data_IF_119623821068
#
_entry.id   IF_119623821068
#
_cell.length_a   1.000
_cell.length_b   1.000
_cell.length_c   1.000
_cell.angle_alpha   90.00
_cell.angle_beta   90.00
_cell.angle_gamma   90.00
#
_symmetry.space_group_name_H-M   'P 1'
#
loop_
_entity.id
_entity.type
_entity.pdbx_description
1 polymer ?
#
# COMPACT_ATOMS: atom_id res chain seq x y z
N UNK A 1 9.45 -21.59 21.45
CA UNK A 1 9.20 -20.43 19.79
C UNK A 1 9.75 -21.08 18.98
N UNK A 2 8.50 -21.67 18.21
CA UNK A 2 8.18 -22.49 16.64
C UNK A 2 9.49 -21.50 15.79
N UNK A 3 10.14 -21.72 15.02
CA UNK A 3 11.11 -21.54 14.41
C UNK A 3 9.77 -20.93 12.99
N UNK A 4 10.03 -19.25 13.02
CA UNK A 4 9.30 -18.48 12.23
C UNK A 4 10.12 -19.04 10.89
N UNK A 5 9.08 -19.76 9.87
CA UNK A 5 9.94 -19.82 8.51
C UNK A 5 10.26 -18.61 7.70
N UNK A 6 11.51 -18.87 6.85
CA UNK A 6 11.35 -18.22 6.05
C UNK A 6 10.28 -18.14 4.98
N UNK A 7 9.48 -17.00 5.06
CA UNK A 7 8.28 -17.25 3.84
C UNK A 7 8.84 -17.30 2.25
N UNK A 8 10.01 -17.27 1.71
CA UNK A 8 10.70 -17.06 0.63
C UNK A 8 11.55 -18.08 0.18
N UNK A 9 11.78 -18.55 -0.91
CA UNK A 9 12.41 -19.93 -1.75
C UNK A 9 12.86 -19.38 -2.94
N UNK A 10 14.04 -19.56 -3.28
CA UNK A 10 14.77 -18.94 -4.45
C UNK A 10 14.53 -19.91 -5.85
N UNK A 11 14.16 -19.45 -6.73
CA UNK A 11 14.47 -20.42 -7.96
C UNK A 11 15.44 -19.65 -9.16
N UNK A 12 15.95 -20.49 -9.92
CA UNK A 12 17.04 -20.07 -11.07
C UNK A 12 16.51 -20.43 -11.76
N UNK A 13 16.58 -19.28 -13.10
CA UNK A 13 15.82 -19.53 -14.63
C UNK A 13 17.18 -18.23 -15.35
N UNK A 14 17.25 -19.18 -16.19
CA UNK A 14 18.03 -18.04 -17.49
C UNK A 14 17.08 -17.53 -18.04
N UNK A 15 17.47 -15.79 -18.09
CA UNK A 15 16.78 -15.18 -18.97
C UNK A 15 16.52 -15.52 -20.58
N UNK A 16 15.33 -15.74 -21.58
CA UNK A 16 15.25 -15.70 -22.50
C UNK A 16 16.22 -14.76 -23.64
N UNK A 17 16.04 -13.87 -23.16
CA UNK A 17 16.82 -12.61 -24.07
C UNK A 17 17.98 -12.35 -24.31
N UNK A 18 18.89 -12.30 -22.52
CA UNK A 18 20.26 -11.76 -22.52
C UNK A 18 21.02 -13.23 -22.08
N UNK A 19 20.25 -14.35 -21.66
CA UNK A 19 21.07 -15.77 -20.85
C UNK A 19 21.59 -15.36 -19.58
N UNK A 20 21.42 -13.98 -19.22
CA UNK A 20 21.81 -14.26 -17.86
C UNK A 20 21.29 -15.29 -16.96
N UNK A 21 21.92 -15.79 -15.90
CA UNK A 21 21.19 -16.85 -14.81
C UNK A 21 20.66 -15.86 -14.15
N UNK A 22 19.53 -15.64 -13.26
CA UNK A 22 18.96 -14.97 -12.63
C UNK A 22 18.30 -15.87 -11.42
N UNK A 23 18.28 -15.13 -10.28
CA UNK A 23 18.21 -15.77 -9.50
C UNK A 23 16.56 -15.29 -8.52
N UNK A 24 15.13 -15.72 -8.56
CA UNK A 24 14.07 -15.16 -7.92
C UNK A 24 13.34 -15.98 -6.84
N UNK A 25 12.64 -14.51 -6.04
CA UNK A 25 12.34 -14.80 -4.69
C UNK A 25 10.82 -15.62 -4.94
N UNK A 26 10.75 -16.74 -4.81
CA UNK A 26 8.86 -16.93 -4.31
C UNK A 26 8.50 -17.00 -3.16
N UNK A 27 7.39 -16.85 -3.15
CA UNK A 27 6.48 -17.17 -1.85
C UNK A 27 6.03 -18.67 -1.61
N UNK A 28 6.48 -19.23 -0.85
CA UNK A 28 6.03 -20.18 0.16
C UNK A 28 4.51 -20.05 0.06
N UNK A 29 3.64 -21.25 -0.15
CA UNK A 29 2.07 -21.20 -0.15
C UNK A 29 2.19 -21.45 1.47
N UNK A 30 1.05 -20.44 1.89
CA UNK A 30 0.83 -20.61 3.06
C UNK A 30 1.59 -19.41 3.74
N UNK A 31 2.88 -18.49 3.35
CA UNK A 31 3.47 -17.20 4.08
C UNK A 31 2.39 -16.26 4.48
N UNK A 32 1.19 -16.16 3.79
CA UNK A 32 0.26 -14.98 4.67
C UNK A 32 -1.15 -14.85 3.98
N UNK A 33 -1.86 -15.09 4.82
CA UNK A 33 -3.36 -15.00 4.86
C UNK A 33 -4.43 -13.55 4.13
N UNK A 34 -5.05 -13.86 3.85
CA UNK A 34 -6.12 -12.52 3.66
C UNK A 34 -7.43 -12.42 3.84
N UNK A 35 -7.66 -11.42 4.83
CA UNK A 35 -9.13 -11.48 5.37
C UNK A 35 -10.03 -11.38 4.57
N UNK A 36 -10.01 -11.24 3.42
CA UNK A 36 -11.27 -10.48 2.26
C UNK A 36 -10.87 -10.11 0.96
N UNK A 37 -12.12 -9.42 0.13
CA UNK A 37 -11.44 -8.99 -1.05
C UNK A 37 -12.22 -7.62 -1.39
N UNK A 38 -12.22 -6.54 -1.97
CA UNK A 38 -12.74 -5.46 -2.03
C UNK A 38 -13.36 -5.58 -3.65
N UNK A 39 -14.92 -5.15 -4.11
CA UNK A 39 -15.65 -5.38 -5.02
C UNK A 39 -14.65 -5.59 -6.57
N UNK A 40 -13.71 -4.81 -6.65
CA UNK A 40 -12.77 -5.55 -7.91
C UNK A 40 -11.95 -6.34 -7.47
N UNK A 41 -12.28 -7.51 -6.69
CA UNK A 41 -11.53 -8.29 -6.32
C UNK A 41 -10.25 -8.24 -5.65
N UNK A 42 -9.70 -7.14 -5.45
CA UNK A 42 -8.04 -6.57 -4.69
C UNK A 42 -8.25 -7.09 -3.11
N UNK A 43 -7.40 -7.83 -3.15
CA UNK A 43 -7.32 -8.84 -2.08
C UNK A 43 -6.87 -7.65 -0.33
N UNK A 44 -7.40 -8.20 0.54
CA UNK A 44 -8.08 -7.07 1.89
C UNK A 44 -7.65 -7.64 2.75
N UNK A 45 -6.87 -6.94 4.05
CA UNK A 45 -6.26 -7.50 5.38
C UNK A 45 -5.09 -8.40 5.28
N UNK A 46 -4.00 -8.04 4.15
CA UNK A 46 -2.94 -9.58 4.34
C UNK A 46 -2.15 -9.28 5.16
N UNK A 47 -2.02 -10.39 5.85
CA UNK A 47 -1.24 -10.82 7.03
C UNK A 47 -0.12 -11.82 6.73
N UNK A 48 1.16 -11.56 6.80
CA UNK A 48 2.56 -12.44 6.79
C UNK A 48 2.42 -13.24 7.79
N UNK A 49 2.71 -14.18 7.90
CA UNK A 49 3.04 -15.16 9.16
C UNK A 49 4.41 -14.99 9.98
N UNK A 50 5.01 -14.39 8.87
CA UNK A 50 6.94 -13.84 9.24
C UNK A 50 6.50 -12.41 8.95
N UNK A 51 6.03 -11.69 10.43
CA UNK A 51 6.09 -10.02 10.21
C UNK A 51 7.01 -8.97 9.72
N UNK A 52 8.56 -9.87 9.84
CA UNK A 52 9.67 -8.63 8.82
C UNK A 52 9.06 -8.72 7.08
N UNK A 53 8.42 -9.63 6.91
CA UNK A 53 7.86 -9.69 5.65
C UNK A 53 6.59 -8.61 4.97
N UNK A 54 5.70 -8.03 6.50
CA UNK A 54 4.64 -7.65 6.46
C UNK A 54 4.69 -5.70 5.83
N UNK A 55 5.97 -5.34 5.40
CA UNK A 55 6.42 -4.50 4.65
C UNK A 55 6.08 -4.76 3.14
N UNK A 56 5.96 -5.70 2.60
CA UNK A 56 5.98 -6.00 1.37
C UNK A 56 4.79 -6.45 0.83
N UNK A 57 3.98 -6.08 -0.25
CA UNK A 57 3.16 -6.39 -0.88
C UNK A 57 3.32 -8.01 -1.92
N UNK A 58 2.69 -9.16 -1.86
CA UNK A 58 2.79 -9.89 -2.38
C UNK A 58 3.12 -10.07 -3.84
N UNK A 59 2.57 -8.78 -4.66
CA UNK A 59 2.58 -8.29 -5.95
C UNK A 59 4.07 -8.38 -6.38
N UNK A 60 4.85 -7.60 -5.55
CA UNK A 60 6.56 -7.37 -5.66
C UNK A 60 7.21 -8.85 -6.44
N UNK A 61 6.32 -10.08 -5.97
CA UNK A 61 7.12 -10.89 -6.72
C UNK A 61 6.31 -11.97 -7.53
N UNK A 62 5.28 -11.27 -8.21
CA UNK A 62 4.37 -11.65 -8.99
C UNK A 62 5.43 -11.55 -10.85
N UNK A 63 6.16 -10.51 -10.63
CA UNK A 63 6.65 -10.46 -12.04
C UNK A 63 8.48 -11.09 -11.36
N UNK A 64 8.92 -11.54 -12.45
CA UNK A 64 10.17 -11.78 -13.26
C UNK A 64 11.34 -11.34 -13.91
N UNK A 65 11.88 -10.08 -13.17
CA UNK A 65 12.59 -9.46 -14.07
C UNK A 65 14.14 -9.49 -13.67
N UNK A 66 14.82 -9.61 -15.42
CA UNK A 66 16.29 -9.90 -15.34
C UNK A 66 17.14 -8.63 -14.83
N UNK A 67 17.81 -9.15 -14.12
CA UNK A 67 18.35 -8.18 -13.22
C UNK A 67 19.90 -7.51 -14.01
N UNK A 68 20.22 -8.05 -15.01
CA UNK A 68 20.91 -7.19 -16.58
C UNK A 68 20.54 -6.55 -17.66
N UNK A 69 19.22 -6.76 -18.70
CA UNK A 69 18.42 -6.41 -19.33
C UNK A 69 17.51 -5.88 -18.94
N UNK A 70 16.92 -5.94 -17.39
CA UNK A 70 15.74 -5.72 -17.41
C UNK A 70 14.66 -6.77 -17.71
N UNK A 71 14.15 -7.19 -19.11
CA UNK A 71 13.00 -7.88 -19.91
C UNK A 71 12.27 -8.80 -18.35
N UNK A 72 11.29 -8.54 -18.57
CA UNK A 72 10.03 -9.02 -17.29
C UNK A 72 9.28 -9.19 -17.69
N UNK A 73 8.86 -10.80 -17.20
CA UNK A 73 7.29 -11.36 -17.39
C UNK A 73 7.03 -12.00 -16.59
N UNK A 74 5.71 -12.09 -16.30
CA UNK A 74 4.56 -12.87 -15.09
C UNK A 74 5.33 -14.39 -14.64
N UNK A 75 5.66 -14.65 -13.46
CA UNK A 75 6.96 -15.29 -12.56
C UNK A 75 5.69 -16.87 -12.65
N UNK A 76 5.11 -17.67 -13.87
CA UNK A 76 4.23 -18.65 -13.69
C UNK A 76 5.34 -19.95 -14.42
N UNK A 77 4.50 -20.93 -14.20
CA UNK A 77 5.12 -22.36 -14.69
C UNK A 77 5.29 -22.21 -16.68
N UNK A 78 4.61 -21.19 -17.10
CA UNK A 78 5.06 -21.06 -18.55
C UNK A 78 6.60 -20.71 -18.96
N UNK A 79 6.67 -19.43 -18.09
CA UNK A 79 7.84 -18.79 -17.98
C UNK A 79 9.20 -19.47 -17.28
N UNK A 80 8.90 -20.40 -16.11
CA UNK A 80 9.87 -21.39 -15.37
C UNK A 80 10.34 -22.28 -16.18
N UNK A 81 9.12 -22.33 -17.68
CA UNK A 81 9.75 -23.54 -18.03
C UNK A 81 9.72 -23.33 -19.97
N UNK A 82 10.43 -22.17 -19.92
CA UNK A 82 10.29 -21.39 -21.59
C UNK A 82 11.45 -22.42 -22.18
N UNK A 83 12.25 -22.41 -21.74
CA UNK A 83 13.61 -23.42 -22.52
C UNK A 83 12.47 -24.86 -23.30
N UNK A 84 12.33 -24.99 -22.46
CA UNK A 84 10.74 -26.64 -23.06
C UNK A 84 9.64 -26.09 -23.75
N UNK A 85 9.87 -24.96 -24.06
CA UNK A 85 8.45 -24.31 -25.20
C UNK A 85 8.91 -24.26 -26.60
N UNK A 86 8.71 -24.91 -27.21
CA UNK A 86 9.10 -25.41 -28.48
C UNK A 86 8.57 -24.44 -29.51
N UNK A 87 7.27 -23.75 -29.35
CA UNK A 87 6.30 -22.99 -30.09
C UNK A 87 6.80 -21.48 -29.72
N UNK A 88 7.40 -21.17 -28.58
CA UNK A 88 7.56 -19.59 -28.26
C UNK A 88 9.39 -19.56 -28.20
N UNK A 89 10.45 -20.57 -28.39
CA UNK A 89 11.61 -20.60 -29.02
C UNK A 89 11.71 -20.09 -30.81
N UNK A 90 11.42 -20.89 -31.40
CA UNK A 90 10.82 -21.04 -32.68
C UNK A 90 10.32 -19.71 -33.00
N UNK A 91 8.99 -18.99 -32.78
CA UNK A 91 8.37 -18.38 -33.28
C UNK A 91 8.02 -16.85 -32.75
N UNK A 92 8.58 -17.01 -31.67
CA UNK A 92 8.48 -15.45 -30.49
C UNK A 92 9.63 -15.04 -30.07
N UNK A 93 10.53 -15.76 -29.56
CA UNK A 93 11.81 -15.56 -28.80
C UNK A 93 12.89 -14.61 -29.96
N UNK A 94 12.86 -14.53 -31.15
CA UNK A 94 13.97 -13.95 -31.47
C UNK A 94 13.18 -11.83 -31.64
N UNK A 95 12.08 -12.78 -32.50
CA UNK A 95 11.37 -11.06 -32.65
C UNK A 95 11.36 -10.33 -31.45
N UNK A 96 10.98 -11.00 -29.94
CA UNK A 96 11.17 -10.03 -29.02
C UNK A 96 12.07 -10.30 -28.01
N UNK A 97 13.08 -11.00 -28.54
CA UNK A 97 14.98 -10.26 -28.44
C UNK A 97 15.17 -9.22 -29.13
N UNK A 98 15.00 -9.04 -30.28
CA UNK A 98 15.18 -7.99 -31.16
C UNK A 98 14.78 -6.91 -30.65
N UNK A 99 13.72 -6.70 -30.46
CA UNK A 99 12.58 -5.42 -29.92
C UNK A 99 12.83 -5.32 -28.63
N UNK A 100 13.06 -6.35 -27.65
CA UNK A 100 13.79 -5.42 -26.53
C UNK A 100 15.44 -5.01 -26.32
N UNK A 101 16.14 -5.80 -27.21
CA UNK A 101 17.50 -5.14 -27.30
C UNK A 101 17.46 -4.31 -27.74
N UNK A 102 16.99 -3.68 -28.69
CA UNK A 102 17.02 -2.57 -29.75
C UNK A 102 16.48 -1.11 -28.61
N UNK A 103 15.34 -1.68 -27.58
CA UNK A 103 15.03 -0.67 -26.93
C UNK A 103 15.76 -0.45 -25.65
N UNK A 104 16.68 -1.34 -25.07
CA UNK A 104 17.30 -1.43 -23.77
C UNK A 104 18.75 -0.82 -23.99
N UNK A 105 19.10 -0.91 -25.37
CA UNK A 105 20.10 0.20 -26.05
C UNK A 105 20.11 1.34 -26.01
N UNK A 106 18.72 2.04 -26.71
CA UNK A 106 18.49 3.33 -26.38
C UNK A 106 18.93 4.06 -25.25
N UNK A 107 19.56 5.12 -25.51
CA UNK A 107 20.34 6.04 -24.11
C UNK A 107 19.27 5.98 -23.33
N UNK A 108 17.89 7.02 -24.12
CA UNK A 108 16.85 7.83 -23.25
C UNK A 108 15.89 6.30 -23.32
N UNK A 109 16.08 4.88 -23.44
CA UNK A 109 14.77 4.04 -23.77
C UNK A 109 14.12 3.25 -22.24
N UNK A 110 12.62 3.27 -22.60
CA UNK A 110 12.14 3.17 -21.51
C UNK A 110 12.59 1.94 -20.85
N UNK A 111 12.96 0.97 -21.39
CA UNK A 111 13.30 -0.36 -20.30
C UNK A 111 14.42 -0.06 -18.94
N UNK A 112 15.63 0.84 -19.71
CA UNK A 112 16.74 0.94 -19.21
C UNK A 112 16.01 1.77 -17.85
N UNK A 113 15.13 3.02 -18.52
CA UNK A 113 14.68 3.79 -17.30
C UNK A 113 14.21 3.25 -16.03
N UNK A 114 13.20 2.67 -16.53
CA UNK A 114 12.15 1.71 -15.33
C UNK A 114 13.15 0.86 -14.58
N UNK A 115 14.06 0.32 -15.30
CA UNK A 115 14.71 -1.09 -14.61
C UNK A 115 15.78 -0.48 -13.85
N UNK A 116 16.58 0.24 -14.23
CA UNK A 116 17.51 1.37 -13.46
C UNK A 116 17.03 1.65 -11.97
N UNK A 117 15.68 1.45 -12.00
CA UNK A 117 14.93 2.49 -10.67
C UNK A 117 14.69 0.79 -9.56
N UNK A 118 14.72 -0.41 -9.80
CA UNK A 118 14.13 -0.94 -9.18
C UNK A 118 15.17 -1.47 -8.04
N UNK A 119 14.72 -0.97 -6.75
CA UNK A 119 15.17 -1.52 -5.31
C UNK A 119 14.32 -1.78 -4.55
N UNK A 120 13.67 -3.20 -4.32
CA UNK A 120 12.91 -3.84 -3.64
C UNK A 120 13.03 -3.34 -1.76
N UNK A 121 14.05 -3.64 -1.59
CA UNK A 121 14.76 -3.38 -0.23
C UNK A 121 14.37 -2.34 0.14
N UNK A 122 14.44 -1.00 -0.18
CA UNK A 122 14.50 0.41 0.26
C UNK A 122 12.72 0.92 -0.65
N UNK A 123 12.43 0.58 -1.41
CA UNK A 123 11.04 1.16 -2.63
C UNK A 123 10.57 0.04 -3.07
N UNK A 124 9.92 -1.27 -2.39
CA UNK A 124 9.13 -2.13 -2.23
C UNK A 124 7.60 -1.77 -2.85
N UNK A 125 6.65 -0.84 -2.62
CA UNK A 125 5.66 -0.75 -3.87
C UNK A 125 5.95 0.13 -5.37
N UNK A 126 7.34 0.64 -4.93
CA UNK A 126 7.46 1.22 -6.22
C UNK A 126 8.24 0.56 -7.31
N UNK A 127 9.26 -0.69 -6.35
CA UNK A 127 9.29 -1.65 -7.62
C UNK A 127 8.34 -2.84 -7.80
N UNK A 128 7.56 -2.92 -7.12
CA UNK A 128 6.46 -3.82 -7.84
C UNK A 128 5.99 -3.00 -9.23
N UNK A 129 5.52 -1.85 -8.70
CA UNK A 129 4.74 -1.11 -10.18
C UNK A 129 5.60 -1.06 -11.08
N UNK A 130 7.02 -0.81 -11.22
CA UNK A 130 7.93 -0.30 -12.20
C UNK A 130 7.73 -2.31 -12.81
N UNK A 131 8.24 -3.21 -11.78
CA UNK A 131 8.17 -4.51 -12.78
C UNK A 131 6.61 -5.07 -13.36
N UNK A 132 5.30 -4.17 -12.92
CA UNK A 132 4.20 -4.38 -13.68
C UNK A 132 4.66 -3.82 -15.12
N UNK A 133 5.33 -2.54 -15.02
CA UNK A 133 5.20 -1.27 -16.19
C UNK A 133 5.81 -2.03 -17.26
N UNK A 134 7.35 -2.85 -16.94
CA UNK A 134 8.34 -3.66 -17.60
C UNK A 134 7.56 -4.72 -18.28
N UNK A 135 6.51 -5.34 -17.31
CA UNK A 135 5.83 -6.61 -18.02
C UNK A 135 4.74 -6.16 -19.01
N UNK A 136 4.17 -5.12 -19.17
CA UNK A 136 3.51 -4.80 -19.34
C UNK A 136 3.62 -4.02 -20.95
N UNK A 137 5.08 -3.85 -21.40
CA UNK A 137 5.92 -3.26 -21.84
C UNK A 137 6.39 -4.36 -22.95
N UNK A 138 6.74 -5.56 -21.82
CA UNK A 138 7.14 -6.86 -23.09
C UNK A 138 5.92 -7.47 -23.60
N UNK A 139 4.85 -7.29 -22.85
CA UNK A 139 3.56 -7.66 -23.55
C UNK A 139 3.25 -7.34 -25.11
N UNK A 140 3.47 -6.12 -24.87
CA UNK A 140 3.15 -5.41 -26.02
C UNK A 140 4.16 -5.34 -27.26
N UNK A 141 5.19 -5.72 -26.73
CA UNK A 141 6.36 -6.22 -27.80
C UNK A 141 5.37 -7.66 -28.32
N UNK A 142 4.92 -8.41 -27.93
CA UNK A 142 4.46 -9.40 -28.79
C UNK A 142 3.62 -8.62 -30.26
N UNK A 143 3.54 -10.01 -31.31
CA UNK A 143 3.03 -9.38 -32.44
C UNK A 143 1.53 -9.58 -32.13
N UNK A 144 0.95 -10.51 -31.19
CA UNK A 144 -0.56 -10.58 -30.55
C UNK A 144 -0.47 -10.48 -28.88
N UNK A 145 -0.47 -9.59 -28.85
CA UNK A 145 -0.41 -9.39 -27.19
C UNK A 145 -1.49 -9.46 -26.57
N UNK A 146 -1.77 -9.77 -25.82
CA UNK A 146 -3.22 -10.63 -24.81
C UNK A 146 -3.76 -9.26 -24.01
N UNK A 147 -4.45 -8.81 -24.20
CA UNK A 147 -5.50 -7.91 -24.00
C UNK A 147 -5.83 -8.12 -22.57
N UNK A 148 -6.34 -9.73 -22.25
CA UNK A 148 -6.23 -10.01 -20.81
C UNK A 148 -5.64 -10.03 -19.82
N UNK A 149 -4.40 -10.46 -20.40
CA UNK A 149 -3.09 -9.73 -19.41
C UNK A 149 -2.72 -8.33 -19.04
N UNK A 150 -2.27 -7.81 -20.10
CA UNK A 150 -2.42 -6.36 -19.91
C UNK A 150 -3.48 -5.51 -19.12
N UNK A 151 -4.72 -5.83 -19.26
CA UNK A 151 -6.11 -5.63 -18.24
C UNK A 151 -5.67 -6.06 -16.69
N UNK A 152 -5.21 -7.45 -16.29
CA UNK A 152 -4.85 -8.07 -15.38
C UNK A 152 -3.76 -7.20 -14.58
N UNK A 153 -2.81 -6.60 -15.52
CA UNK A 153 -1.24 -5.83 -14.71
C UNK A 153 -1.70 -5.19 -14.31
N UNK A 154 -2.39 -3.91 -15.00
CA UNK A 154 -2.93 -2.63 -14.64
C UNK A 154 -3.84 -2.59 -13.70
N UNK A 155 -4.40 -3.54 -13.54
CA UNK A 155 -5.45 -3.60 -12.13
C UNK A 155 -4.98 -4.00 -11.09
N UNK A 156 -3.40 -4.24 -11.33
CA UNK A 156 -2.49 -4.73 -10.13
C UNK A 156 -1.56 -3.21 -10.07
N UNK A 157 -1.55 -2.54 -10.75
CA UNK A 157 -0.87 -1.45 -10.70
C UNK A 157 -1.74 -0.84 -9.53
N UNK A 158 -3.46 -0.21 -10.18
CA UNK A 158 -4.04 -0.45 -8.85
C UNK A 158 -4.57 -0.34 -7.45
N UNK A 159 -4.51 -1.59 -7.31
CA UNK A 159 -4.56 -2.62 -6.38
C UNK A 159 -2.90 -1.52 -5.81
N UNK A 160 -1.99 -1.59 -6.16
CA UNK A 160 -1.12 -1.66 -5.42
C UNK A 160 -1.26 0.25 -4.78
N UNK A 161 -1.54 0.90 -5.85
CA UNK A 161 -1.69 2.52 -5.20
C UNK A 161 -2.66 2.39 -4.38
N UNK A 162 -3.62 1.43 -4.36
CA UNK A 162 -4.23 1.59 -3.49
C UNK A 162 -3.83 0.93 -1.86
N UNK A 163 -3.41 -0.38 -1.89
CA UNK A 163 -2.47 -0.76 -0.61
C UNK A 163 -1.56 -0.19 -0.32
N UNK A 164 -0.83 1.00 -0.78
CA UNK A 164 -0.10 1.72 -0.71
C UNK A 164 -0.32 2.81 -0.16
N UNK A 165 -1.79 3.90 -0.30
CA UNK A 165 -2.51 4.75 0.08
C UNK A 165 -2.79 4.14 1.46
N UNK A 166 -3.22 3.31 1.53
CA UNK A 166 -3.96 3.09 3.22
C UNK A 166 -2.76 2.15 4.01
N UNK A 167 -1.59 1.74 3.91
CA UNK A 167 -0.46 1.90 4.44
C UNK A 167 0.24 2.88 5.51
N UNK A 168 0.26 3.75 4.09
CA UNK A 168 0.40 5.46 4.63
C UNK A 168 -0.18 6.04 5.45
N UNK A 169 -1.67 6.00 5.24
CA UNK A 169 -2.80 6.37 6.15
C UNK A 169 -2.95 5.55 7.13
N UNK A 170 -2.62 4.46 7.68
CA UNK A 170 -2.77 3.70 8.74
C UNK A 170 -1.34 3.86 9.65
N UNK A 171 -0.23 3.86 9.00
CA UNK A 171 1.02 4.33 9.41
C UNK A 171 1.29 6.08 10.01
N UNK A 172 0.44 6.83 9.59
CA UNK A 172 0.20 7.82 9.91
C UNK A 172 -0.91 7.85 11.12
N UNK A 173 -1.82 7.47 11.35
CA UNK A 173 -2.98 7.30 12.48
C UNK A 173 -2.17 6.48 13.04
N UNK A 174 -1.56 5.27 13.24
CA UNK A 174 -0.70 5.09 14.26
C UNK A 174 0.48 5.85 14.81
N UNK A 175 1.19 6.32 14.16
CA UNK A 175 1.94 7.67 14.79
C UNK A 175 0.91 8.60 15.56
N UNK A 176 0.38 8.66 15.08
CA UNK A 176 -0.84 10.24 15.14
C UNK A 176 -1.18 9.43 16.85
N UNK A 177 -1.84 8.00 17.04
CA UNK A 177 -1.94 8.02 18.42
C UNK A 177 -1.13 7.73 19.37
N UNK A 178 -0.18 7.20 18.89
CA UNK A 178 1.67 6.84 19.69
C UNK A 178 1.71 8.33 20.80
N UNK A 179 1.98 9.98 19.21
CA UNK A 179 1.74 10.81 20.00
C UNK A 179 0.57 11.60 20.76
N UNK A 180 -0.65 11.11 20.57
CA UNK A 180 -1.58 11.19 21.62
C UNK A 180 -1.48 11.12 22.67
N UNK A 181 -0.83 9.47 23.09
CA UNK A 181 -0.86 9.01 24.12
C UNK A 181 0.49 9.28 25.08
N UNK A 182 1.44 10.02 24.30
CA UNK A 182 2.70 10.37 24.75
C UNK A 182 2.47 11.78 25.52
N UNK A 183 1.30 12.38 24.86
CA UNK A 183 0.96 14.06 25.19
C UNK A 183 -0.07 13.72 26.43
N UNK A 184 -0.93 13.43 26.43
CA UNK A 184 -1.77 12.80 27.77
C UNK A 184 -0.72 12.18 28.56
N UNK A 185 0.03 11.86 28.85
CA UNK A 185 1.08 10.95 29.68
C UNK A 185 2.10 12.49 30.29
N UNK A 186 2.48 13.25 29.16
CA UNK A 186 3.19 14.78 29.90
C UNK A 186 2.33 15.62 30.19
N UNK A 187 0.87 15.64 29.80
CA UNK A 187 0.47 16.65 30.83
C UNK A 187 -0.31 15.88 31.98
N UNK A 188 -0.37 14.53 31.92
CA UNK A 188 -0.21 13.96 33.77
C UNK A 188 1.00 14.27 34.21
N UNK A 189 1.74 14.16 33.97
CA UNK A 189 3.17 14.63 34.65
C UNK A 189 3.19 16.18 35.09
N UNK A 190 2.54 17.15 34.20
CA UNK A 190 2.47 18.36 34.57
C UNK A 190 1.35 18.58 35.71
N UNK A 191 0.20 17.80 35.47
CA UNK A 191 -0.53 18.01 36.87
C UNK A 191 0.16 17.77 37.80
N UNK A 192 0.43 16.29 38.31
CA UNK A 192 1.36 16.15 39.26
C UNK A 192 2.14 17.27 39.78
N UNK A 193 3.05 17.60 38.96
CA UNK A 193 4.24 18.59 39.34
C UNK A 193 3.67 19.58 40.01
N UNK A 194 2.12 20.33 39.62
CA UNK A 194 1.24 21.41 39.56
C UNK A 194 1.03 20.87 41.50
N UNK A 195 0.57 19.68 41.57
CA UNK A 195 0.04 19.31 43.13
C UNK A 195 1.16 19.18 43.72
N UNK A 196 2.11 18.58 43.68
CA UNK A 196 3.61 18.94 44.60
C UNK A 196 3.82 19.96 44.79
N UNK A 197 3.74 21.15 43.33
CA UNK A 197 4.09 22.36 44.19
C UNK A 197 3.11 23.60 45.11
N UNK A 198 1.92 22.68 44.77
CA UNK A 198 0.59 23.36 46.18
C UNK A 198 1.09 22.75 47.21
N UNK A 199 1.50 21.87 47.25
CA UNK A 199 1.72 20.43 49.03
C UNK A 199 2.87 21.45 49.34
N UNK A 200 3.64 22.20 48.23
CA UNK A 200 4.98 22.61 48.98
C UNK A 200 4.97 23.97 49.77
N UNK A 201 3.76 24.66 48.71
CA UNK A 201 3.48 25.85 48.83
C UNK A 201 2.48 26.44 50.44
N UNK A 202 1.68 24.70 50.82
CA UNK A 202 0.86 24.54 52.08
C UNK A 202 1.81 24.28 52.88
N UNK A 203 2.68 23.28 52.43
CA UNK A 203 4.05 23.29 53.61
C UNK A 203 4.76 24.84 53.89
N UNK A 204 4.73 25.41 53.04
CA UNK A 204 5.54 26.66 53.91
C UNK A 204 4.51 27.72 54.39
N UNK A 205 3.40 27.89 54.05
CA UNK A 205 2.46 28.86 54.82
C UNK A 205 2.39 28.36 56.16
N UNK A 206 2.44 26.78 56.34
CA UNK A 206 2.12 25.86 57.71
C UNK A 206 3.40 26.49 58.70
N UNK A 207 4.43 26.46 58.41
CA UNK A 207 5.72 26.20 58.62
C UNK A 207 5.81 27.75 58.93
N UNK A 208 5.32 29.05 57.79
CA UNK A 208 5.67 30.47 58.73
C UNK A 208 4.55 30.50 59.73
N UNK A 209 3.21 30.43 59.60
CA UNK A 209 2.20 30.73 60.32
C UNK A 209 2.15 29.70 61.89
N UNK A 210 2.46 28.79 61.70
CA UNK A 210 2.01 27.68 63.07
C UNK A 210 3.65 27.76 63.90
N UNK A 211 5.00 27.93 63.04
CA UNK A 211 6.33 27.35 64.04
C UNK A 211 6.70 28.88 65.14
N UNK A 212 5.98 30.09 64.78
CA UNK A 212 6.39 30.98 66.08
C UNK A 212 5.63 31.20 67.15
N UNK A 213 4.11 30.69 66.87
CA UNK A 213 3.33 29.67 68.13
C UNK A 213 3.82 28.78 68.70
N UNK A 214 4.61 27.86 68.14
CA UNK A 214 5.07 26.41 68.87
C UNK A 214 6.58 26.61 69.71
N UNK A 215 7.09 27.54 68.94
CA UNK A 215 8.67 27.12 69.12
C UNK A 215 9.20 28.40 69.79
N UNK A 216 8.56 29.66 69.63
CA UNK A 216 8.80 30.97 70.07
C UNK A 216 9.56 31.34 71.40
N UNK A 217 9.84 29.82 72.42
CA UNK A 217 10.42 30.22 73.68
C UNK A 217 11.70 29.97 73.44
N UNK A 218 11.66 29.03 72.36
CA UNK A 218 13.10 28.12 72.14
C UNK A 218 14.50 29.14 71.85
N UNK A 219 15.72 29.26 72.33
CA UNK A 219 16.29 29.78 71.57
C UNK A 219 17.21 29.13 70.59
N UNK A 220 16.65 28.16 69.79
CA UNK A 220 17.36 27.71 68.70
C UNK A 220 16.14 27.45 67.66
N UNK A 221 15.04 28.47 67.78
CA UNK A 221 14.17 28.34 66.83
C UNK A 221 14.16 28.90 65.90
N UNK A 222 14.91 30.23 65.61
CA UNK A 222 14.84 31.19 64.77
C UNK A 222 16.15 30.70 63.55
N UNK A 223 16.76 29.80 64.17
CA UNK A 223 17.99 29.51 62.81
C UNK A 223 17.02 27.83 62.57
N UNK A 224 16.52 27.28 63.19
CA UNK A 224 15.79 25.83 62.61
C UNK A 224 14.46 26.45 62.13
N UNK A 225 14.11 27.50 61.91
CA UNK A 225 13.04 27.88 61.31
C UNK A 225 12.99 28.19 60.08
N UNK A 226 14.87 29.08 59.81
CA UNK A 226 15.81 29.82 58.53
C UNK A 226 15.96 28.29 57.78
N UNK A 227 16.69 27.35 58.33
CA UNK A 227 16.86 26.29 57.66
C UNK A 227 15.77 25.16 57.22
N UNK A 228 14.60 25.03 57.57
CA UNK A 228 13.24 24.62 57.42
C UNK A 228 13.05 25.66 56.15
N UNK A 229 12.81 27.02 56.04
CA UNK A 229 12.63 27.81 55.15
C UNK A 229 13.34 27.20 53.85
N UNK A 230 14.68 27.32 54.64
CA UNK A 230 15.49 27.39 52.80
C UNK A 230 15.53 25.91 52.43
N UNK A 231 15.72 25.33 52.95
CA UNK A 231 14.73 23.51 52.60
C UNK A 231 13.88 23.92 51.49
N UNK A 232 12.41 24.47 51.69
CA UNK A 232 11.72 24.52 51.36
C UNK A 232 11.75 25.23 49.82
N UNK A 233 12.33 26.59 50.19
CA UNK A 233 12.68 27.51 49.15
C UNK A 233 13.57 26.54 47.88
N UNK A 234 14.74 26.18 48.15
CA UNK A 234 15.38 25.16 47.32
C UNK A 234 14.43 24.08 46.66
N UNK A 235 13.28 23.63 47.39
CA UNK A 235 12.91 22.48 46.58
C UNK A 235 11.81 23.50 45.70
N UNK A 236 11.08 24.36 46.25
CA UNK A 236 10.36 24.95 45.11
C UNK A 236 10.90 25.53 43.58
N UNK A 237 12.62 26.16 44.27
CA UNK A 237 13.55 26.90 43.04
C UNK A 237 13.75 25.41 42.29
N UNK A 238 13.47 23.92 42.63
CA UNK A 238 13.31 22.63 41.68
C UNK A 238 12.36 22.80 41.23
N UNK A 239 11.58 22.73 41.30
CA UNK A 239 10.36 22.08 41.17
C UNK A 239 9.78 22.95 39.49
N UNK A 240 10.34 24.83 39.73
CA UNK A 240 9.60 25.65 38.46
C UNK A 240 10.56 25.36 36.94
N UNK A 241 11.95 24.77 37.24
CA UNK A 241 12.73 24.08 35.50
C UNK A 241 12.12 23.02 35.76
N UNK A 242 11.39 22.31 36.53
CA UNK A 242 10.79 20.60 35.85
C UNK A 242 9.54 20.98 35.49
N UNK A 243 8.56 22.50 35.52
CA UNK A 243 7.89 22.90 35.28
C UNK A 243 8.05 22.95 33.27
N UNK A 244 8.77 24.07 33.49
CA UNK A 244 9.55 24.34 32.55
C UNK A 244 10.04 23.57 30.98
N UNK A 245 10.78 22.21 31.52
CA UNK A 245 10.92 20.65 30.72
C UNK A 245 9.89 19.81 30.57
N UNK A 246 8.49 19.77 31.07
CA UNK A 246 7.44 19.15 30.79
C UNK A 246 6.75 20.30 29.90
N UNK A 247 6.44 21.41 30.03
CA UNK A 247 6.04 22.15 28.51
C UNK A 247 7.10 22.21 27.80
N UNK A 248 8.27 21.57 27.51
CA UNK A 248 8.93 21.65 26.64
C UNK A 248 9.44 20.13 25.98
N UNK A 249 8.83 19.53 26.45
CA UNK A 249 8.66 17.82 26.32
C UNK A 249 6.75 17.89 25.39
N UNK A 250 5.62 18.70 25.83
CA UNK A 250 4.41 18.70 25.45
C UNK A 250 4.99 19.50 23.91
N UNK A 251 5.77 21.16 24.00
CA UNK A 251 6.01 21.85 22.71
C UNK A 251 6.46 20.65 21.37
N UNK A 252 7.65 19.76 22.28
CA UNK A 252 8.69 18.74 20.94
C UNK A 252 7.72 17.75 20.54
N UNK A 253 6.45 17.54 21.75
CA UNK A 253 5.43 16.34 21.08
C UNK A 253 4.58 16.74 19.81
N UNK A 254 3.99 18.54 20.26
CA UNK A 254 3.12 18.88 18.98
C UNK A 254 3.83 19.30 18.06
N UNK A 255 5.23 19.91 18.05
CA UNK A 255 5.99 20.20 16.87
C UNK A 255 6.24 18.60 15.90
N UNK A 256 6.69 17.21 16.67
CA UNK A 256 6.69 15.85 15.76
C UNK A 256 4.65 15.82 15.36
N UNK A 257 3.65 15.79 16.36
CA UNK A 257 2.56 15.82 15.75
C UNK A 257 2.44 16.59 14.17
N UNK A 258 2.99 17.78 14.55
CA UNK A 258 2.64 18.71 13.42
C UNK A 258 3.39 18.13 12.36
N UNK A 259 4.57 17.75 12.30
CA UNK A 259 5.67 17.56 11.08
C UNK A 259 5.00 15.77 10.61
N UNK A 260 4.14 15.23 11.49
CA UNK A 260 3.50 14.22 11.18
C UNK A 260 2.33 14.95 10.47
N UNK A 261 1.37 15.94 10.40
CA UNK A 261 0.32 16.22 9.84
C UNK A 261 0.90 16.15 8.29
N UNK A 262 -0.21 15.69 7.50
CA UNK A 262 -0.27 15.45 6.17
C UNK A 262 0.18 16.06 5.50
N UNK A 263 1.46 16.96 5.31
CA UNK A 263 2.27 17.51 3.91
C UNK A 263 1.81 16.27 3.32
N UNK A 264 1.12 16.94 1.95
CA UNK A 264 0.79 16.41 1.03
C UNK A 264 1.73 14.92 0.04
N UNK A 265 1.47 13.42 0.19
CA UNK A 265 2.12 12.33 0.40
C UNK A 265 2.83 12.16 -0.72
N UNK A 266 3.42 12.80 -0.96
CA UNK A 266 4.62 13.21 -2.04
C UNK A 266 6.04 13.11 -1.63
N UNK A 267 6.00 13.80 -0.56
CA UNK A 267 7.68 14.23 0.16
C UNK A 267 8.99 12.78 0.53
N UNK A 268 8.48 11.94 0.16
CA UNK A 268 9.41 10.65 0.17
C UNK A 268 10.28 10.72 -0.92
N UNK A 269 11.05 11.36 -1.29
CA UNK A 269 11.95 11.44 -2.81
C UNK A 269 12.39 9.45 -3.10
N UNK A 270 12.16 9.97 -4.37
CA UNK A 270 12.12 8.15 -4.77
C UNK A 270 13.61 8.44 -5.51
N UNK A 271 14.79 7.89 -5.01
CA UNK A 271 16.13 8.30 -5.94
C UNK A 271 16.29 10.15 -6.12
N UNK A 272 16.58 10.42 -6.91
CA UNK A 272 17.06 11.37 -7.51
C UNK A 272 15.92 12.46 -7.75
N UNK A 273 14.20 11.70 -7.47
CA UNK A 273 13.16 12.46 -7.97
C UNK A 273 12.52 13.13 -6.71
N UNK A 274 11.85 14.20 -6.52
CA UNK A 274 11.29 14.46 -5.02
C UNK A 274 10.24 13.20 -5.26
N UNK A 275 9.32 12.70 -6.11
CA UNK A 275 8.61 11.89 -5.74
C UNK A 275 8.50 10.43 -6.60
N UNK A 276 8.03 9.45 -6.10
CA UNK A 276 7.49 8.36 -7.31
C UNK A 276 6.31 8.98 -8.50
N UNK A 277 5.56 9.92 -8.07
CA UNK A 277 4.49 10.74 -9.19
C UNK A 277 5.74 11.47 -10.26
N UNK A 278 6.28 11.86 -9.48
CA UNK A 278 7.52 13.05 -10.35
C UNK A 278 8.18 11.99 -11.43
N UNK A 279 8.85 10.78 -10.69
CA UNK A 279 9.20 9.73 -12.04
C UNK A 279 8.79 9.32 -12.68
N UNK A 280 7.13 8.85 -12.23
CA UNK A 280 6.56 8.44 -12.96
C UNK A 280 5.90 9.29 -14.32
N UNK A 281 5.66 10.59 -14.20
CA UNK A 281 5.79 11.58 -14.87
C UNK A 281 6.68 11.88 -16.02
N UNK A 282 7.87 11.75 -15.50
CA UNK A 282 9.40 11.59 -16.33
C UNK A 282 8.89 10.09 -17.42
N UNK A 283 8.50 8.98 -17.25
CA UNK A 283 8.41 7.75 -17.53
C UNK A 283 7.79 7.76 -18.97
N UNK A 284 6.22 8.68 -17.91
CA UNK A 284 5.22 9.42 -19.22
C UNK A 284 5.22 9.65 -20.69
N UNK A 285 6.30 10.48 -20.11
CA UNK A 285 6.72 11.45 -21.46
C UNK A 285 7.87 10.46 -22.16
N UNK A 286 8.43 9.41 -21.86
CA UNK A 286 8.89 8.66 -22.80
C UNK A 286 7.78 7.53 -23.24
N UNK A 287 7.12 7.16 -22.70
CA UNK A 287 5.86 6.31 -23.04
C UNK A 287 4.77 6.43 -22.14
N UNK A 288 3.77 6.80 -23.27
CA UNK A 288 2.44 7.46 -22.51
C UNK A 288 1.34 6.51 -22.10
N UNK A 289 1.97 5.20 -22.26
CA UNK A 289 1.01 4.18 -21.39
C UNK A 289 1.36 4.11 -20.15
N UNK A 290 2.21 4.99 -19.18
CA UNK A 290 2.71 4.97 -17.64
C UNK A 290 1.35 5.34 -17.11
N UNK A 291 0.79 4.63 -16.32
CA UNK A 291 -0.16 5.68 -15.34
C UNK A 291 0.67 6.15 -13.66
N UNK A 292 0.03 7.17 -13.32
CA UNK A 292 0.70 8.02 -12.35
C UNK A 292 0.43 7.69 -11.26
N UNK A 293 -0.90 7.00 -11.00
CA UNK A 293 -1.79 6.99 -9.87
C UNK A 293 -2.80 5.95 -10.07
N UNK A 294 -3.83 5.60 -9.25
CA UNK A 294 -4.92 4.45 -8.92
C UNK A 294 -5.90 4.76 -10.30
N UNK A 295 -6.31 5.99 -10.34
CA UNK A 295 -7.13 6.66 -11.45
C UNK A 295 -7.05 6.12 -12.75
N UNK A 296 -5.70 6.38 -12.81
CA UNK A 296 -5.59 6.37 -14.31
C UNK A 296 -4.80 4.47 -14.58
N UNK A 297 -4.59 3.68 -13.98
CA UNK A 297 -4.05 2.48 -13.50
C UNK A 297 -5.78 2.08 -14.05
N UNK A 298 -7.10 2.28 -13.28
CA UNK A 298 -8.09 1.69 -13.34
C UNK A 298 -8.71 1.32 -14.65
N UNK A 299 -8.85 2.79 -14.86
CA UNK A 299 -9.13 3.28 -16.58
C UNK A 299 -8.49 2.16 -17.71
N UNK A 300 -6.99 2.16 -17.56
CA UNK A 300 -6.17 1.69 -18.81
C UNK A 300 -6.32 -0.28 -18.35
N UNK A 301 -7.10 -0.57 -17.23
CA UNK A 301 -7.34 -2.30 -16.61
C UNK A 301 -8.42 -2.01 -17.72
N UNK A 302 -9.73 -1.08 -17.25
CA UNK A 302 -10.90 -1.21 -17.64
C UNK A 302 -10.92 -1.40 -19.12
N UNK A 303 -10.46 -0.23 -19.88
CA UNK A 303 -9.85 -0.20 -21.29
C UNK A 303 -9.68 -1.36 -21.84
N UNK A 304 -8.23 -2.52 -21.43
CA UNK A 304 -8.24 -3.78 -22.03
C UNK A 304 -8.63 -4.78 -21.55
N UNK A 305 -9.65 -4.74 -20.53
CA UNK A 305 -10.49 -5.91 -20.13
C UNK A 305 -11.73 -5.99 -21.34
N UNK A 306 -11.94 -4.97 -21.53
CA UNK A 306 -13.29 -4.66 -22.63
C UNK A 306 -12.57 -4.88 -23.52
N UNK A 307 -12.06 -4.45 -23.87
CA UNK A 307 -11.28 -5.19 -25.68
C UNK A 307 -11.18 -6.45 -25.36
N UNK A 308 -10.48 -7.17 -24.21
CA UNK A 308 -10.82 -8.65 -24.25
C UNK A 308 -11.87 -8.97 -24.51
N UNK A 309 -12.73 -8.37 -24.18
CA UNK A 309 -14.38 -9.09 -23.53
C UNK A 309 -14.67 -8.96 -25.49
N UNK A 310 -14.57 -8.07 -26.36
CA UNK A 310 -15.23 -7.65 -27.08
C UNK A 310 -14.69 -8.64 -28.34
N UNK A 311 -13.09 -8.92 -27.64
CA UNK A 311 -12.58 -9.71 -29.13
C UNK A 311 -12.80 -11.20 -28.56
N UNK A 312 -13.05 -11.64 -27.36
CA UNK A 312 -12.92 -13.04 -27.31
C UNK A 312 -11.59 -13.46 -26.74
N UNK A 313 -10.94 -13.01 -26.49
CA UNK A 313 -9.16 -13.33 -26.30
C UNK A 313 -9.37 -13.93 -25.01
N UNK A 314 -9.18 -15.24 -24.69
CA UNK A 314 -8.47 -16.04 -23.37
C UNK A 314 -9.61 -16.02 -22.64
N UNK A 315 -10.91 -15.52 -23.06
CA UNK A 315 -11.77 -15.66 -21.71
C UNK A 315 -12.28 -16.89 -22.07
N UNK A 316 -12.99 -17.80 -21.37
CA UNK A 316 -13.73 -18.90 -20.82
C UNK A 316 -15.07 -18.51 -21.24
N UNK A 317 -15.71 -18.93 -22.34
CA UNK A 317 -17.25 -19.04 -22.39
C UNK A 317 -18.33 -19.86 -20.78
N UNK A 318 -19.21 -19.10 -20.44
CA UNK A 318 -19.87 -19.25 -19.46
C UNK A 318 -19.39 -18.30 -18.28
N UNK A 319 -18.96 -18.91 -16.64
CA UNK A 319 -18.57 -18.10 -15.88
C UNK A 319 -17.36 -17.25 -16.03
N UNK A 320 -16.18 -17.09 -16.84
CA UNK A 320 -15.08 -16.28 -17.31
C UNK A 320 -15.52 -15.20 -17.96
N UNK A 321 -16.77 -15.28 -18.87
CA UNK A 321 -17.37 -14.28 -19.53
C UNK A 321 -18.21 -13.28 -18.37
N UNK A 322 -18.92 -14.03 -17.38
CA UNK A 322 -19.78 -13.40 -16.94
C UNK A 322 -18.60 -12.67 -15.68
N UNK A 323 -17.38 -12.97 -15.49
CA UNK A 323 -16.40 -12.49 -14.04
C UNK A 323 -15.95 -11.36 -14.71
N UNK A 324 -15.41 -11.39 -16.16
CA UNK A 324 -14.89 -10.04 -17.39
C UNK A 324 -15.92 -8.84 -17.01
N UNK A 325 -16.72 -9.66 -17.34
CA UNK A 325 -18.37 -8.47 -17.66
C UNK A 325 -18.04 -7.60 -16.29
N UNK A 326 -18.61 -8.12 -15.09
CA UNK A 326 -18.61 -7.79 -13.70
C UNK A 326 -17.21 -6.99 -13.55
N UNK A 327 -16.04 -7.28 -13.87
CA UNK A 327 -15.00 -6.72 -13.93
C UNK A 327 -15.04 -5.45 -14.46
N UNK A 328 -15.19 -5.50 -15.84
CA UNK A 328 -15.91 -3.99 -16.53
C UNK A 328 -16.75 -3.36 -16.06
N UNK A 329 -17.78 -3.70 -15.36
CA UNK A 329 -18.54 -2.90 -14.91
C UNK A 329 -18.28 -2.37 -13.58
N UNK A 330 -17.84 -3.12 -12.93
CA UNK A 330 -17.04 -2.50 -11.07
C UNK A 330 -16.13 -1.53 -11.55
N UNK A 331 -15.22 -1.80 -12.22
CA UNK A 331 -14.03 -0.74 -12.72
C UNK A 331 -14.66 0.06 -13.62
N UNK A 332 -15.99 0.25 -14.35
CA UNK A 332 -16.60 1.31 -14.57
C UNK A 332 -17.19 2.17 -14.09
N UNK A 333 -17.50 1.67 -12.98
CA UNK A 333 -18.10 2.80 -11.89
C UNK A 333 -17.40 3.54 -11.12
N UNK A 334 -16.08 2.74 -10.51
CA UNK A 334 -15.06 3.36 -9.57
C UNK A 334 -14.08 4.15 -10.71
N UNK A 335 -14.21 4.26 -11.97
CA UNK A 335 -13.73 5.67 -12.69
C UNK A 335 -14.72 6.62 -13.13
N UNK A 336 -16.00 6.34 -12.59
CA UNK A 336 -17.18 7.26 -12.89
C UNK A 336 -17.66 7.40 -14.15
N UNK A 337 -17.58 6.28 -15.02
CA UNK A 337 -18.39 5.90 -16.36
C UNK A 337 -19.73 4.90 -15.83
N UNK A 338 -20.37 5.52 -15.12
CA UNK A 338 -21.74 4.76 -14.59
C UNK A 338 -22.72 4.18 -15.85
N UNK A 339 -22.33 4.59 -17.01
CA UNK A 339 -23.27 4.73 -18.05
C UNK A 339 -22.61 3.74 -18.33
N UNK A 340 -21.29 3.20 -18.96
CA UNK A 340 -21.08 1.69 -19.07
C UNK A 340 -21.04 0.79 -17.96
N UNK A 341 -20.74 0.99 -16.44
CA UNK A 341 -21.04 0.25 -15.73
C UNK A 341 -22.62 -0.29 -15.10
N UNK A 342 -23.62 0.46 -15.73
CA UNK A 342 -25.01 0.07 -16.03
C UNK A 342 -25.04 -1.11 -16.97
N UNK A 343 -24.74 -0.57 -18.01
CA UNK A 343 -24.58 -1.90 -19.54
C UNK A 343 -24.15 -2.97 -18.82
N UNK A 344 -23.00 -2.97 -18.32
CA UNK A 344 -22.19 -4.59 -18.18
C UNK A 344 -23.09 -5.27 -16.54
N UNK A 345 -23.19 -4.53 -15.80
CA UNK A 345 -24.40 -4.85 -14.67
C UNK A 345 -25.38 -5.56 -15.29
N UNK A 346 -25.92 -5.33 -16.17
CA UNK A 346 -27.32 -5.67 -16.55
C UNK A 346 -27.11 -6.89 -16.88
N UNK A 347 -25.82 -6.75 -17.97
CA UNK A 347 -25.43 -8.16 -18.58
C UNK A 347 -24.93 -9.04 -17.74
N UNK A 348 -23.99 -9.24 -16.77
CA UNK A 348 -24.14 -9.81 -16.01
C UNK A 348 -25.17 -10.57 -14.75
N UNK A 349 -26.34 -10.02 -14.53
CA UNK A 349 -27.51 -9.86 -14.13
C UNK A 349 -28.50 -11.25 -15.09
N UNK A 350 -28.40 -10.87 -15.75
CA UNK A 350 -29.03 -11.66 -17.47
C UNK A 350 -27.94 -13.06 -17.64
N UNK A 351 -26.58 -13.42 -17.60
CA UNK A 351 -26.09 -14.28 -18.20
C UNK A 351 -25.56 -14.98 -16.80
N UNK A 352 -25.97 -14.03 -15.28
CA UNK A 352 -25.62 -14.83 -13.66
C UNK A 352 -26.96 -15.82 -14.20
N UNK A 353 -28.09 -15.40 -14.39
CA UNK A 353 -29.26 -15.71 -14.03
C UNK A 353 -29.38 -16.99 -14.90
N UNK A 354 -29.16 -17.21 -15.89
CA UNK A 354 -28.78 -18.26 -17.21
C UNK A 354 -28.11 -19.25 -16.79
N UNK A 355 -26.87 -18.93 -16.21
CA UNK A 355 -25.78 -20.02 -15.82
C UNK A 355 -26.37 -20.29 -14.49
N UNK A 356 -27.45 -20.08 -13.60
CA UNK A 356 -28.02 -20.90 -12.36
C UNK A 356 -28.87 -21.64 -12.77
N UNK A 357 -29.58 -21.20 -14.06
CA UNK A 357 -30.89 -21.69 -14.31
C UNK A 357 -30.68 -23.15 -14.84
N UNK A 358 -29.04 -23.29 -15.58
CA UNK A 358 -28.78 -24.12 -16.47
C UNK A 358 -28.35 -25.39 -15.67
N UNK A 359 -29.03 -26.65 -16.01
CA UNK A 359 -28.70 -28.07 -15.43
C UNK A 359 -27.65 -28.76 -15.71
N UNK A 360 -26.67 -28.25 -16.47
CA UNK A 360 -25.28 -28.29 -16.71
C UNK A 360 -24.10 -28.16 -16.08
N UNK A 361 -24.12 -27.26 -15.39
CA UNK A 361 -22.88 -26.47 -14.61
C UNK A 361 -22.69 -27.14 -13.15
N UNK A 362 -21.32 -27.32 -13.04
CA UNK A 362 -21.05 -28.28 -11.15
C UNK A 362 -21.44 -27.16 -10.42
N UNK A 363 -22.07 -27.15 -9.04
CA UNK A 363 -22.20 -26.93 -8.15
C UNK A 363 -21.12 -25.40 -7.00
N UNK A 364 -20.33 -25.91 -7.59
CA UNK A 364 -19.13 -24.79 -7.22
C UNK A 364 -18.97 -23.56 -7.98
N UNK A 365 -19.27 -23.75 -9.90
CA UNK A 365 -19.46 -23.16 -10.47
C UNK A 365 -20.94 -22.09 -10.32
N UNK A 366 -22.18 -22.84 -10.02
CA UNK A 366 -23.54 -22.10 -9.74
C UNK A 366 -22.85 -21.20 -8.45
N UNK A 367 -22.51 -21.94 -7.41
CA UNK A 367 -22.44 -21.12 -6.02
C UNK A 367 -21.49 -19.71 -5.97
N UNK A 368 -20.20 -19.77 -7.12
CA UNK A 368 -19.60 -18.72 -7.55
C UNK A 368 -20.79 -17.55 -8.25
N UNK A 369 -21.46 -17.76 -9.16
CA UNK A 369 -21.94 -17.21 -10.04
C UNK A 369 -23.29 -16.40 -9.23
N UNK A 370 -23.84 -17.19 -7.98
CA UNK A 370 -24.62 -16.32 -7.37
C UNK A 370 -24.26 -15.30 -6.36
N UNK A 371 -22.78 -15.91 -5.84
CA UNK A 371 -21.88 -14.73 -5.13
C UNK A 371 -21.73 -13.54 -5.98
N UNK A 372 -21.42 -13.65 -7.40
CA UNK A 372 -21.20 -12.83 -8.20
C UNK A 372 -22.49 -12.00 -8.52
N UNK A 373 -23.59 -12.46 -8.50
CA UNK A 373 -24.74 -11.63 -9.11
C UNK A 373 -24.96 -10.97 -8.16
N UNK A 374 -25.00 -11.39 -6.41
CA UNK A 374 -25.53 -11.05 -5.83
C UNK A 374 -24.53 -9.34 -5.05
N UNK A 375 -23.03 -9.54 -5.52
CA UNK A 375 -22.54 -8.66 -5.50
C UNK A 375 -22.77 -7.30 -6.74
N UNK A 376 -22.99 -7.72 -7.76
CA UNK A 376 -22.97 -7.64 -8.96
C UNK A 376 -24.92 -6.53 -9.01
N UNK A 377 -25.80 -6.87 -8.09
CA UNK A 377 -26.45 -6.08 -7.71
C UNK A 377 -26.23 -5.28 -6.96
N UNK A 378 -25.93 -5.64 -5.94
CA UNK A 378 -26.09 -3.98 -4.86
C UNK A 378 -24.86 -3.24 -5.24
N UNK A 379 -24.05 -3.12 -6.20
CA UNK A 379 -22.67 -2.57 -7.08
C UNK A 379 -23.61 -1.65 -7.56
N UNK A 380 -24.78 -2.48 -8.93
CA UNK A 380 -25.67 -1.34 -10.05
C UNK A 380 -26.08 -0.94 -8.70
N UNK A 381 -27.06 -0.95 -7.96
CA UNK A 381 -27.74 0.37 -7.21
C UNK A 381 -26.65 1.28 -6.35
N UNK A 382 -25.65 1.06 -5.88
CA UNK A 382 -25.01 1.82 -5.89
C UNK A 382 -24.51 3.03 -6.73
N UNK A 383 -24.07 2.51 -8.06
CA UNK A 383 -23.90 3.06 -8.96
C UNK A 383 -24.80 4.07 -9.38
N UNK A 384 -26.01 3.54 -9.60
CA UNK A 384 -27.28 4.31 -10.05
C UNK A 384 -27.25 5.64 -8.95
N UNK A 385 -27.11 5.34 -7.32
CA UNK A 385 -27.41 6.55 -6.72
C UNK A 385 -26.08 7.29 -6.53
N UNK A 386 -24.98 6.84 -7.06
CA UNK A 386 -23.45 7.74 -7.45
C UNK A 386 -23.93 8.64 -8.62
N UNK A 387 -24.62 8.23 -9.58
CA UNK A 387 -24.93 8.73 -10.89
C UNK A 387 -25.98 9.70 -10.77
N UNK A 388 -27.02 9.68 -9.91
CA UNK A 388 -28.18 10.62 -8.80
C UNK A 388 -27.27 12.03 -8.26
N UNK A 389 -26.70 11.45 -7.69
CA UNK A 389 -26.05 12.14 -6.76
C UNK A 389 -24.95 13.31 -7.30
N UNK A 390 -24.74 12.96 -8.56
CA UNK A 390 -23.66 14.12 -9.79
C UNK A 390 -24.33 14.66 -10.31
N UNK A 391 -26.17 14.34 -10.19
CA UNK A 391 -26.44 15.43 -11.10
C UNK A 391 -27.51 16.53 -10.48
N UNK A 392 -26.46 16.87 -9.20
CA UNK A 392 -26.95 18.31 -8.30
C UNK A 392 -26.30 18.82 -8.04
#
# INVERSE_FOLDING_TARGET
MSKVQDPIFYTQIECPICKNLNEYENIKAGSYTEDGRDTDFCPTGRVWLNPAYQKFDPLLFFMATCKKCYYTREFNAEYKNWQKDSAFKTYRLKSIQEKHLAEFLKENGIVKFLGSHIDQNRYPFESAVIKFLLGIYEEKLLDRPSKLDLGRYYLRIGWLFRTNKDRLKNSTGAASAYLSNLRKTAEQAGILLNEYESKLKDIQTGFGAEYEMIYGQSEQAGKLKEQAQSTILNLLNTVSPLHKLNESIINRIDENASALAPADTSSEGFFNYSSFTDYLEKARRLWSEVPVNEMEALIKARDYYQAAYETGDKISAGVGQIQAAYLIAELSRRTGNYANAGVFFNHVIKSGREIINGRKEDSSTINFAKKLLETAMEQARLSRRESEGKAV
#
